data_IF_880001639519
#
_entry.id   IF_880001639519
#
_cell.length_a   1.000
_cell.length_b   1.000
_cell.length_c   1.000
_cell.angle_alpha   90.00
_cell.angle_beta   90.00
_cell.angle_gamma   90.00
#
_symmetry.space_group_name_H-M   'P 1'
#
loop_
_entity.id
_entity.type
_entity.pdbx_description
1 polymer ?
#
# COMPACT_ATOMS: atom_id res chain seq x y z
N UNK A 1 3.46 -5.85 6.59
CA UNK A 1 3.09 -6.77 5.57
C UNK A 1 2.11 -7.58 6.35
N UNK A 2 0.79 -7.77 5.68
CA UNK A 2 0.05 -8.66 6.39
C UNK A 2 -0.41 -9.43 5.01
N UNK A 3 -0.20 -10.71 5.41
CA UNK A 3 -0.62 -11.83 4.55
C UNK A 3 -2.14 -12.05 4.62
N UNK A 4 -2.97 -12.65 3.86
CA UNK A 4 -4.22 -12.59 3.83
C UNK A 4 -4.47 -14.20 2.84
N UNK A 5 -4.91 -15.20 3.35
CA UNK A 5 -5.37 -16.36 2.97
C UNK A 5 -6.87 -16.51 3.05
N UNK A 6 -7.46 -17.28 2.08
CA UNK A 6 -8.97 -16.91 2.24
C UNK A 6 -9.70 -16.48 2.58
N UNK A 7 -9.28 -15.27 3.17
CA UNK A 7 -9.70 -14.07 4.29
C UNK A 7 -9.40 -13.38 5.37
N UNK A 8 -8.80 -14.93 5.71
CA UNK A 8 -7.71 -14.81 7.35
C UNK A 8 -6.46 -13.82 7.01
N UNK A 9 -6.80 -13.71 8.12
CA UNK A 9 -5.14 -13.21 8.00
C UNK A 9 -4.14 -14.18 8.57
N UNK A 10 -3.17 -14.38 8.09
CA UNK A 10 -2.18 -16.00 8.42
C UNK A 10 -0.86 -15.71 8.96
N UNK A 11 -0.32 -14.15 8.52
CA UNK A 11 0.94 -13.89 9.07
C UNK A 11 1.25 -11.85 8.86
N UNK A 12 1.74 -11.70 9.95
CA UNK A 12 1.71 -10.37 10.42
C UNK A 12 3.36 -10.12 10.34
N UNK A 13 4.04 -9.46 9.48
CA UNK A 13 5.54 -8.61 9.46
C UNK A 13 5.09 -7.09 9.39
N UNK A 14 6.78 -6.83 10.09
CA UNK A 14 7.08 -5.77 10.05
C UNK A 14 8.30 -5.02 9.43
N UNK A 15 8.14 -4.53 8.32
CA UNK A 15 9.04 -3.99 7.42
C UNK A 15 9.41 -3.00 8.08
N UNK A 16 10.70 -2.54 8.80
CA UNK A 16 11.23 -1.05 8.86
C UNK A 16 11.48 -0.18 7.49
N UNK A 17 10.60 1.07 7.66
CA UNK A 17 11.03 1.96 6.67
C UNK A 17 12.60 2.05 6.10
N UNK A 18 13.46 2.45 5.25
CA UNK A 18 14.39 2.89 4.85
C UNK A 18 14.24 4.67 5.30
N UNK A 19 15.34 5.02 5.44
CA UNK A 19 15.49 6.80 6.09
C UNK A 19 14.73 7.46 4.53
N UNK A 20 14.13 8.45 4.81
CA UNK A 20 13.62 9.16 3.61
C UNK A 20 14.62 9.78 2.91
N UNK A 21 15.32 9.72 2.07
CA UNK A 21 15.97 10.65 1.24
C UNK A 21 15.73 11.55 0.08
N UNK A 22 15.84 12.88 -0.63
CA UNK A 22 16.04 13.06 -1.46
C UNK A 22 15.91 12.42 -3.04
N UNK A 23 14.76 12.54 -3.48
CA UNK A 23 14.35 11.54 -4.52
C UNK A 23 14.19 9.88 -4.12
N UNK A 24 14.12 9.57 -3.09
CA UNK A 24 13.88 8.28 -2.71
C UNK A 24 12.30 7.81 -2.70
N UNK A 25 11.80 8.07 -3.95
CA UNK A 25 10.41 7.96 -3.60
C UNK A 25 10.37 6.43 -4.69
N UNK A 26 11.23 5.79 -5.19
CA UNK A 26 11.38 4.31 -6.08
C UNK A 26 11.65 3.51 -4.90
N UNK A 27 12.11 4.01 -3.81
CA UNK A 27 12.86 3.19 -2.85
C UNK A 27 12.16 1.90 -2.11
N UNK A 28 10.55 2.94 -1.73
CA UNK A 28 9.51 1.73 -1.21
C UNK A 28 9.04 0.70 -2.26
N UNK A 29 8.92 1.54 -3.49
CA UNK A 29 7.95 0.63 -4.74
C UNK A 29 8.79 -0.52 -4.73
N UNK A 30 10.41 -0.32 -5.09
CA UNK A 30 11.19 -1.55 -5.04
C UNK A 30 11.35 -2.28 -4.24
N UNK A 31 10.98 -1.82 -2.85
CA UNK A 31 11.28 -3.16 -1.45
C UNK A 31 10.40 -3.70 -1.47
N UNK A 32 8.75 -3.06 -1.56
CA UNK A 32 7.87 -4.32 -1.65
C UNK A 32 7.69 -4.99 -2.49
N UNK A 33 7.67 -4.80 -4.20
CA UNK A 33 8.08 -5.59 -4.73
C UNK A 33 8.81 -6.66 -4.74
N UNK A 34 9.68 -6.26 -4.30
CA UNK A 34 11.08 -7.55 -3.73
C UNK A 34 10.48 -8.75 -2.67
N UNK A 35 9.82 -7.61 -1.88
CA UNK A 35 8.38 -8.70 -0.83
C UNK A 35 6.86 -9.12 -1.77
N UNK A 36 7.09 -9.32 -2.70
CA UNK A 36 5.48 -9.71 -3.59
C UNK A 36 4.26 -9.26 -3.12
N UNK A 37 4.48 -7.82 -2.36
CA UNK A 37 3.43 -7.28 -1.90
C UNK A 37 2.20 -7.16 -3.42
N UNK A 38 1.16 -7.52 -2.96
CA UNK A 38 -0.09 -7.26 -3.71
C UNK A 38 -0.24 -5.98 -3.99
N UNK A 39 -0.62 -5.23 -2.85
CA UNK A 39 -1.85 -3.87 -2.57
C UNK A 39 -0.82 -3.31 -1.51
N UNK A 40 -0.99 -1.77 -1.33
CA UNK A 40 -0.34 -1.12 -0.39
C UNK A 40 -1.70 -0.46 -0.19
N UNK A 41 -2.34 0.09 1.21
CA UNK A 41 -2.94 0.99 1.38
C UNK A 41 -2.37 2.36 2.32
N UNK A 42 -2.91 3.25 1.93
CA UNK A 42 -2.10 4.78 2.13
C UNK A 42 -3.25 5.57 2.38
N UNK A 43 -2.98 6.39 3.32
CA UNK A 43 -4.12 7.74 4.12
C UNK A 43 -3.68 8.64 2.47
N UNK A 44 -2.25 8.39 1.87
CA UNK A 44 -1.70 9.12 1.00
C UNK A 44 -1.00 8.90 -0.17
N UNK A 45 -0.50 9.50 -1.31
CA UNK A 45 0.13 9.07 -2.32
C UNK A 45 0.23 10.23 -3.12
N UNK A 46 1.60 10.74 -3.56
CA UNK A 46 2.21 11.28 -4.20
C UNK A 46 2.27 10.71 -5.70
N UNK A 47 2.23 11.19 -6.97
CA UNK A 47 2.24 10.63 -8.58
C UNK A 47 3.07 9.69 -8.74
N UNK A 48 4.68 9.86 -8.42
CA UNK A 48 5.53 9.63 -8.80
C UNK A 48 5.14 7.90 -8.26
N UNK A 49 5.15 7.79 -7.02
CA UNK A 49 5.24 6.26 -5.93
C UNK A 49 3.60 5.51 -6.66
N UNK A 50 2.68 6.15 -6.63
CA UNK A 50 1.56 5.76 -7.47
C UNK A 50 2.06 5.11 -8.56
N UNK A 51 2.60 5.96 -9.83
CA UNK A 51 3.01 4.84 -11.00
C UNK A 51 3.81 4.12 -11.10
N UNK A 52 4.50 4.54 -9.78
CA UNK A 52 5.83 3.65 -9.52
C UNK A 52 5.39 1.91 -9.12
N UNK A 53 4.59 1.98 -8.24
CA UNK A 53 3.49 0.68 -7.55
C UNK A 53 2.60 -0.01 -9.03
N UNK A 54 2.09 0.78 -9.75
CA UNK A 54 0.95 0.52 -11.08
C UNK A 54 2.21 -0.24 -11.87
N UNK A 55 2.91 0.07 -12.41
CA UNK A 55 4.37 -0.41 -13.24
C UNK A 55 4.88 -1.71 -12.83
N UNK A 56 4.95 -1.72 -11.65
CA UNK A 56 5.37 -3.14 -10.66
C UNK A 56 4.08 -4.23 -10.21
N UNK A 57 2.94 -3.76 -10.81
CA UNK A 57 1.93 -4.41 -10.73
C UNK A 57 0.74 -4.32 -9.21
N UNK A 58 1.39 -3.56 -8.31
CA UNK A 58 0.84 -3.19 -6.60
C UNK A 58 -0.03 -1.99 -7.31
N UNK A 59 -1.36 -2.96 -6.36
CA UNK A 59 -2.54 -1.99 -6.44
C UNK A 59 -2.44 -1.00 -4.90
N UNK A 60 -2.46 0.35 -5.49
CA UNK A 60 -3.13 1.24 -4.13
C UNK A 60 -4.17 1.36 -3.90
N UNK A 61 -4.82 1.40 -3.11
CA UNK A 61 -6.50 1.91 -2.00
C UNK A 61 -6.35 3.01 -1.12
N UNK A 62 -6.72 3.51 -0.59
CA UNK A 62 -7.18 4.65 0.16
C UNK A 62 -7.44 4.14 1.14
N UNK A 63 -6.94 3.98 2.25
CA UNK A 63 -7.04 3.56 3.69
C UNK A 63 -8.56 4.50 4.18
N UNK A 64 -9.63 2.92 5.29
CA UNK A 64 -9.86 4.05 6.31
C UNK A 64 -10.33 3.22 7.65
N UNK A 65 -10.39 4.39 8.71
CA UNK A 65 -10.14 3.97 10.02
C UNK A 65 -9.28 4.47 10.49
N UNK A 66 -8.99 4.31 11.92
CA UNK A 66 -7.97 4.78 12.84
C UNK A 66 -6.95 3.97 12.84
N UNK A 67 -6.88 2.81 13.00
CA UNK A 67 -5.69 1.97 12.95
C UNK A 67 -5.84 0.80 12.07
N UNK A 68 -4.20 -0.08 12.01
CA UNK A 68 -3.99 -0.55 10.99
C UNK A 68 -5.14 -1.93 11.16
N UNK A 69 -5.95 -2.44 12.22
CA UNK A 69 -6.94 -3.80 12.70
C UNK A 69 -8.06 -2.92 11.51
N UNK A 70 -8.24 -2.29 11.02
CA UNK A 70 -9.64 -1.77 10.88
C UNK A 70 -9.44 -1.22 9.31
N UNK A 71 -8.71 -0.88 8.85
CA UNK A 71 -7.91 -0.95 7.56
C UNK A 71 -7.64 -2.62 6.90
N UNK A 72 -7.06 -3.21 7.86
CA UNK A 72 -7.14 -4.73 6.94
C UNK A 72 -8.55 -5.19 6.83
N UNK A 73 -9.81 -5.23 7.73
CA UNK A 73 -10.88 -6.00 7.73
C UNK A 73 -11.32 -5.39 6.58
N UNK A 74 -11.58 -3.72 6.30
CA UNK A 74 -12.11 -2.78 5.27
C UNK A 74 -11.21 -3.46 4.17
N UNK A 75 -10.37 -3.59 4.06
CA UNK A 75 -9.31 -4.27 2.57
C UNK A 75 -10.25 -5.52 2.63
N UNK A 76 -10.15 -6.57 3.43
CA UNK A 76 -10.76 -7.98 3.44
C UNK A 76 -12.30 -7.83 2.68
N UNK A 77 -12.90 -7.13 3.05
CA UNK A 77 -14.16 -6.61 2.74
C UNK A 77 -14.18 -6.46 1.61
N UNK A 78 -13.68 -5.93 0.83
CA UNK A 78 -13.49 -5.29 -0.48
C UNK A 78 -14.06 -3.66 -0.74
N UNK A 79 -13.60 -3.18 0.45
CA UNK A 79 -14.13 -1.96 0.86
C UNK A 79 -13.48 -0.54 0.35
N UNK A 80 -12.33 -0.75 0.08
CA UNK A 80 -10.98 0.20 -0.30
C UNK A 80 -11.31 0.95 -1.27
N UNK A 81 -11.31 1.95 -1.90
CA UNK A 81 -11.11 2.44 -3.28
C UNK A 81 -9.57 2.06 -3.66
N UNK A 82 -9.81 1.75 -4.98
CA UNK A 82 -8.05 1.89 -5.77
C UNK A 82 -7.96 2.65 -6.06
N UNK A 83 -7.07 3.75 -5.66
CA UNK A 83 -6.34 4.96 -6.18
C UNK A 83 -6.02 5.36 -7.59
N UNK A 84 -6.53 5.78 -8.33
CA UNK A 84 -6.20 6.32 -9.60
C UNK A 84 -5.53 7.33 -9.36
N UNK A 85 -4.86 7.83 -10.78
CA UNK A 85 -3.90 8.92 -11.10
C UNK A 85 -4.34 10.57 -10.44
N UNK A 86 -5.73 10.24 -10.60
CA UNK A 86 -6.75 11.79 -10.14
C UNK A 86 -6.35 11.43 -8.83
N UNK A 87 -6.60 10.95 -8.46
CA UNK A 87 -6.72 10.48 -6.76
C UNK A 87 -5.45 10.83 -6.09
N UNK A 88 -4.26 10.71 -6.81
CA UNK A 88 -3.06 11.51 -6.62
C UNK A 88 -2.77 12.78 -5.62
N UNK A 89 -1.83 13.04 -4.75
CA UNK A 89 -1.74 13.81 -3.95
C UNK A 89 -2.66 14.50 -3.17
N UNK A 90 -4.08 13.82 -3.34
CA UNK A 90 -5.88 14.66 -3.09
C UNK A 90 -5.47 13.91 -1.78
N UNK A 91 -5.51 14.88 -0.63
CA UNK A 91 -5.61 14.79 0.69
C UNK A 91 -5.65 15.86 1.35
#
# INVERSE_FOLDING_TARGET
MIDVVGGEVTEVAVLQNAPHTEGGCMAPVLTLAEHNVDAIVVDGIGRRPLMGFNQVGIAVHAGVGSDVRMTVQAFIAGGLPVVGLEGACQH
#
